data_IF_900858074323
#
_entry.id   IF_900858074323
#
_cell.length_a   1.000
_cell.length_b   1.000
_cell.length_c   1.000
_cell.angle_alpha   90.00
_cell.angle_beta   90.00
_cell.angle_gamma   90.00
#
_symmetry.space_group_name_H-M   'P 1'
#
loop_
_entity.id
_entity.type
_entity.pdbx_description
1 polymer ?
#
# COMPACT_ATOMS: atom_id res chain seq x y z
N UNK A 1 15.96 -9.06 -11.60
CA UNK A 1 16.11 -7.92 -10.56
C UNK A 1 17.56 -7.88 -9.99
N UNK A 2 18.19 -6.66 -11.37
CA UNK A 2 19.74 -6.76 -11.62
C UNK A 2 20.47 -6.21 -9.94
N UNK A 3 21.69 -6.40 -9.76
CA UNK A 3 22.55 -6.22 -8.82
C UNK A 3 22.67 -4.62 -8.54
N UNK A 4 22.57 -4.11 -9.79
CA UNK A 4 22.82 -2.52 -9.92
C UNK A 4 22.11 -1.75 -9.51
N UNK A 5 20.34 -2.38 -9.35
CA UNK A 5 19.53 -1.47 -8.82
C UNK A 5 19.71 -1.68 -6.60
N UNK A 6 20.62 -2.56 -6.23
CA UNK A 6 20.47 -2.46 -5.31
C UNK A 6 22.39 -1.78 -4.56
N UNK A 7 22.94 -2.16 -5.66
CA UNK A 7 24.37 -1.40 -5.57
C UNK A 7 23.76 0.13 -5.51
N UNK A 8 23.01 0.59 -6.23
CA UNK A 8 22.54 2.49 -6.56
C UNK A 8 21.92 2.87 -5.45
N UNK A 9 20.97 1.88 -4.95
CA UNK A 9 20.01 2.13 -3.70
C UNK A 9 20.72 2.31 -2.72
N UNK A 10 21.63 1.28 -2.61
CA UNK A 10 23.40 1.47 -1.42
C UNK A 10 23.91 3.12 -1.86
N UNK A 11 24.42 3.09 -2.59
CA UNK A 11 25.08 4.47 -2.47
C UNK A 11 24.30 5.46 -2.74
N UNK A 12 23.30 5.53 -2.78
CA UNK A 12 21.88 6.73 -2.77
C UNK A 12 21.64 6.64 -0.75
N UNK A 13 22.11 6.00 -0.45
CA UNK A 13 22.02 5.54 1.19
C UNK A 13 20.41 5.31 1.57
N UNK A 14 19.87 4.79 0.18
CA UNK A 14 18.19 4.05 0.37
C UNK A 14 18.21 2.87 1.20
N UNK A 15 17.59 2.36 2.34
CA UNK A 15 17.33 1.42 3.36
C UNK A 15 18.08 1.97 4.37
N UNK A 16 18.68 2.95 4.89
CA UNK A 16 19.29 2.94 6.12
C UNK A 16 18.02 4.33 6.54
N UNK A 17 17.49 3.69 7.69
CA UNK A 17 16.17 4.62 8.25
C UNK A 17 16.72 4.58 9.44
N UNK A 18 16.38 6.32 9.43
CA UNK A 18 16.97 6.65 10.71
C UNK A 18 15.99 6.54 11.70
N UNK A 19 15.50 5.67 12.43
CA UNK A 19 14.52 5.51 13.56
C UNK A 19 14.10 6.75 14.19
N UNK A 20 15.01 7.40 14.54
CA UNK A 20 14.97 8.86 15.30
C UNK A 20 14.20 10.20 14.44
N UNK A 21 14.11 9.93 13.03
CA UNK A 21 13.09 10.63 11.94
C UNK A 21 12.12 10.00 11.75
N UNK A 22 11.67 8.86 12.32
CA UNK A 22 10.49 8.46 11.79
C UNK A 22 9.38 9.58 12.45
N UNK A 23 8.88 10.41 11.33
CA UNK A 23 7.54 10.88 11.44
C UNK A 23 6.26 10.50 11.54
N UNK A 24 5.91 9.95 12.75
CA UNK A 24 4.50 9.61 12.66
C UNK A 24 3.30 10.54 12.18
N UNK A 25 2.60 10.20 11.17
CA UNK A 25 1.59 10.97 10.77
C UNK A 25 0.33 10.39 11.05
N UNK A 26 -0.25 10.95 12.19
CA UNK A 26 -1.25 10.66 12.93
C UNK A 26 -2.30 10.46 12.47
N UNK A 27 -3.39 9.44 12.02
CA UNK A 27 -4.73 9.24 12.31
C UNK A 27 -5.29 8.53 13.44
N UNK A 28 -6.81 8.55 12.97
CA UNK A 28 -6.81 7.81 14.18
C UNK A 28 -7.14 6.18 13.33
N UNK A 29 -6.45 5.41 14.32
CA UNK A 29 -6.72 4.37 13.79
C UNK A 29 -7.80 3.64 13.33
N UNK A 30 -9.22 3.89 14.25
CA UNK A 30 -10.38 3.66 13.20
C UNK A 30 -10.60 3.86 12.07
N UNK A 31 -10.23 4.93 11.62
CA UNK A 31 -10.05 5.46 9.78
C UNK A 31 -9.83 4.67 8.97
N UNK A 32 -9.12 3.89 9.63
CA UNK A 32 -8.35 2.98 8.45
C UNK A 32 -8.86 1.49 8.78
N UNK A 33 -9.44 1.04 9.64
CA UNK A 33 -9.67 0.02 10.05
C UNK A 33 -10.85 -0.33 9.12
N UNK A 34 -11.23 -1.24 8.00
CA UNK A 34 -12.14 -1.97 6.94
C UNK A 34 -12.20 -2.87 7.43
N UNK A 35 -13.86 -3.39 8.03
CA UNK A 35 -14.53 -4.78 8.00
C UNK A 35 -14.04 -5.53 6.50
N UNK A 36 -13.23 -6.72 6.72
CA UNK A 36 -13.31 -7.03 4.94
C UNK A 36 -14.70 -7.47 4.21
N UNK A 37 -14.83 -7.15 2.81
CA UNK A 37 -16.04 -7.78 2.21
C UNK A 37 -15.66 -8.26 0.96
N UNK A 38 -16.06 -9.66 1.30
CA UNK A 38 -16.04 -10.57 -0.09
C UNK A 38 -16.75 -9.95 -1.10
N UNK A 39 -16.04 -10.06 -2.35
CA UNK A 39 -16.37 -10.20 -3.70
C UNK A 39 -16.77 -11.59 -4.88
N UNK A 40 -17.47 -11.14 -5.35
CA UNK A 40 -17.77 -11.99 -6.51
C UNK A 40 -16.62 -12.47 -7.83
N UNK A 41 -15.10 -11.31 -7.79
CA UNK A 41 -14.48 -11.32 -8.64
C UNK A 41 -13.11 -10.79 -8.27
N UNK A 42 -12.29 -11.18 -8.60
CA UNK A 42 -11.05 -10.82 -8.12
C UNK A 42 -10.55 -9.24 -8.68
N UNK A 43 -11.05 -9.06 -9.93
CA UNK A 43 -10.88 -6.97 -10.08
C UNK A 43 -12.06 -6.32 -9.08
N UNK A 44 -12.94 -6.95 -8.60
CA UNK A 44 -13.41 -6.11 -7.25
C UNK A 44 -12.68 -6.76 -5.98
N UNK A 45 -12.21 -7.40 -5.47
CA UNK A 45 -11.38 -7.79 -4.49
C UNK A 45 -10.77 -7.13 -4.39
N UNK A 46 -9.31 -6.39 -5.57
CA UNK A 46 -8.53 -5.54 -5.51
C UNK A 46 -8.77 -4.35 -5.16
N UNK A 47 -9.96 -3.81 -5.49
CA UNK A 47 -10.38 -2.34 -5.15
C UNK A 47 -11.46 -2.11 -3.77
N UNK A 48 -11.58 -2.68 -2.90
CA UNK A 48 -12.69 -2.94 -1.55
C UNK A 48 -11.93 -2.08 -0.62
N UNK A 49 -10.43 -1.71 -0.63
CA UNK A 49 -10.49 -0.45 0.10
C UNK A 49 -10.65 0.61 -0.28
N UNK A 50 -10.91 0.93 -1.58
CA UNK A 50 -11.01 2.19 -2.05
C UNK A 50 -12.54 2.34 -2.37
N UNK A 51 -12.48 3.67 -1.56
CA UNK A 51 -14.31 3.98 -1.46
C UNK A 51 -15.00 3.67 -2.37
N UNK A 52 -15.89 3.64 -3.13
CA UNK A 52 -16.46 3.70 -4.34
C UNK A 52 -15.72 2.91 -5.40
N UNK A 53 -14.66 2.81 -5.45
CA UNK A 53 -14.03 2.01 -6.79
C UNK A 53 -14.37 0.46 -6.98
N UNK A 54 -14.77 -0.42 -6.08
CA UNK A 54 -15.07 -1.51 -6.23
C UNK A 54 -16.40 -1.42 -7.67
N UNK A 55 -17.49 -1.02 -7.24
CA UNK A 55 -18.63 -0.58 -8.11
C UNK A 55 -18.19 -0.33 -9.41
N UNK A 56 -17.14 0.35 -10.04
CA UNK A 56 -15.85 1.11 -10.92
C UNK A 56 -15.61 -0.52 -11.58
N UNK A 57 -15.33 -1.60 -10.81
CA UNK A 57 -14.55 -2.67 -11.77
C UNK A 57 -15.38 -2.61 -12.50
N UNK A 58 -14.21 -3.18 -13.86
CA UNK A 58 -14.20 -4.34 -14.97
C UNK A 58 -15.35 -5.35 -14.49
N UNK A 59 -16.39 -5.64 -14.87
CA UNK A 59 -17.58 -7.15 -15.09
C UNK A 59 -16.75 -8.11 -15.62
N UNK A 60 -16.19 -8.94 -15.38
CA UNK A 60 -15.36 -9.73 -16.86
C UNK A 60 -16.34 -10.50 -17.00
#
# INVERSE_FOLDING_TARGET
LEIGTIFYADGMGMGIGDLNRILVLGGNVNDHIHPFKPHDSIEKQRLWQIEGAWEMAPTG
#
